data_IF_455421150616
#
_entry.id   IF_455421150616
#
_cell.length_a   1.000
_cell.length_b   1.000
_cell.length_c   1.000
_cell.angle_alpha   90.00
_cell.angle_beta   90.00
_cell.angle_gamma   90.00
#
_symmetry.space_group_name_H-M   'P 1'
#
loop_
_entity.id
_entity.type
_entity.pdbx_description
1 polymer ?
#
# COMPACT_ATOMS: atom_id res chain seq x y z
N UNK A 1 21.92 39.36 -18.13
CA UNK A 1 21.38 38.94 -17.10
C UNK A 1 20.35 37.80 -17.84
N UNK A 2 19.38 38.25 -19.32
CA UNK A 2 18.38 38.03 -19.36
C UNK A 2 18.97 36.42 -19.77
N UNK A 3 20.34 36.11 -20.67
CA UNK A 3 20.77 35.05 -21.22
C UNK A 3 21.17 33.95 -19.91
N UNK A 4 21.81 34.59 -18.71
CA UNK A 4 22.29 33.59 -18.02
C UNK A 4 20.79 33.11 -16.96
N UNK A 5 19.53 34.20 -16.87
CA UNK A 5 18.20 33.04 -16.48
C UNK A 5 17.58 32.23 -17.07
N UNK A 6 18.15 32.22 -18.37
CA UNK A 6 17.44 31.42 -19.58
C UNK A 6 18.33 29.70 -19.03
N UNK A 7 19.61 30.49 -19.21
CA UNK A 7 20.57 29.05 -18.89
C UNK A 7 19.92 28.13 -17.50
N UNK A 8 19.68 29.10 -16.50
CA UNK A 8 19.31 28.48 -15.70
C UNK A 8 18.62 27.77 -15.59
N UNK A 9 17.12 28.25 -15.73
CA UNK A 9 15.62 27.37 -15.47
C UNK A 9 15.87 26.33 -16.58
N UNK A 10 16.32 26.19 -17.89
CA UNK A 10 16.52 25.28 -18.71
C UNK A 10 17.38 23.91 -17.75
N UNK A 11 18.58 24.50 -17.46
CA UNK A 11 19.40 23.73 -16.10
C UNK A 11 18.79 22.58 -14.94
N UNK A 12 17.51 24.06 -14.39
CA UNK A 12 16.73 23.28 -13.65
C UNK A 12 15.91 22.11 -14.06
N UNK A 13 15.09 22.76 -15.24
CA UNK A 13 14.37 21.83 -15.77
C UNK A 13 14.78 20.22 -16.40
N UNK A 14 16.03 20.39 -16.62
CA UNK A 14 16.84 19.29 -17.01
C UNK A 14 17.00 18.41 -15.85
N UNK A 15 17.77 18.94 -14.59
CA UNK A 15 18.04 18.22 -13.31
C UNK A 15 16.34 17.92 -12.74
N UNK A 16 14.99 17.93 -13.51
CA UNK A 16 13.91 17.27 -12.61
C UNK A 16 14.21 15.86 -13.12
N UNK A 17 14.07 15.00 -12.44
CA UNK A 17 14.06 13.27 -12.88
C UNK A 17 12.53 13.27 -13.07
N UNK A 18 11.86 12.82 -14.03
CA UNK A 18 10.51 11.58 -14.31
C UNK A 18 10.35 11.01 -12.98
N UNK A 19 9.50 11.48 -12.15
CA UNK A 19 8.98 10.49 -11.41
C UNK A 19 7.99 9.69 -11.76
N UNK A 20 8.35 8.23 -11.79
CA UNK A 20 7.77 7.08 -12.00
C UNK A 20 6.41 6.91 -10.89
N UNK A 21 4.98 6.55 -11.86
CA UNK A 21 4.04 6.31 -10.79
C UNK A 21 4.37 5.42 -10.54
N UNK A 22 4.32 4.31 -8.94
CA UNK A 22 4.41 3.17 -8.80
C UNK A 22 3.58 2.57 -9.32
N UNK A 23 3.48 1.35 -9.91
CA UNK A 23 2.16 0.00 -9.24
C UNK A 23 2.10 -0.80 -8.18
N UNK A 24 0.89 -0.57 -7.98
CA UNK A 24 0.96 -1.17 -6.50
C UNK A 24 -0.03 -2.09 -6.62
N UNK A 25 0.67 -2.96 -5.86
CA UNK A 25 1.23 -2.94 -4.42
C UNK A 25 2.85 -2.79 -4.90
N UNK A 26 3.17 -1.87 -3.93
CA UNK A 26 4.93 -2.10 -4.38
C UNK A 26 5.77 -2.99 -2.99
N UNK A 27 4.87 -3.49 -1.49
CA UNK A 27 4.78 -4.21 -0.97
C UNK A 27 3.89 -5.17 -0.27
N UNK A 28 3.66 -5.99 0.54
CA UNK A 28 3.13 -6.84 1.25
C UNK A 28 1.99 -6.25 1.89
N UNK A 29 1.01 -6.64 1.71
CA UNK A 29 -0.61 -5.90 2.22
C UNK A 29 -0.93 -6.56 3.60
N UNK A 30 -1.30 -6.20 4.42
CA UNK A 30 -1.97 -6.43 5.68
C UNK A 30 -3.25 -5.97 5.82
N UNK A 31 -4.27 -7.41 5.98
CA UNK A 31 -5.55 -7.86 6.01
C UNK A 31 -6.09 -7.81 7.44
N UNK A 32 -6.60 -6.50 7.48
CA UNK A 32 -7.03 -6.44 9.34
C UNK A 32 -8.55 -6.91 9.56
N UNK A 33 -8.19 -7.86 10.47
CA UNK A 33 -9.24 -8.79 11.09
C UNK A 33 -9.77 -8.16 12.34
N UNK A 34 -11.03 -7.18 12.51
CA UNK A 34 -11.45 -6.81 13.49
C UNK A 34 -11.88 -7.37 14.45
N UNK A 35 -11.35 -8.93 14.27
CA UNK A 35 -12.08 -9.70 15.83
C UNK A 35 -11.06 -10.71 16.09
N UNK A 36 -11.78 -11.68 16.75
CA UNK A 36 -10.46 -12.86 17.61
C UNK A 36 -9.96 -13.62 16.43
N UNK A 37 -8.86 -14.02 16.28
CA UNK A 37 -8.23 -15.49 15.67
C UNK A 37 -9.34 -16.45 15.83
N UNK A 38 -9.61 -16.90 14.49
CA UNK A 38 -9.93 -18.55 14.68
C UNK A 38 -11.26 -18.68 14.77
N UNK A 39 -12.00 -17.35 14.90
CA UNK A 39 -13.19 -16.96 14.36
C UNK A 39 -13.99 -17.18 12.76
N UNK A 40 -15.20 -16.60 12.51
CA UNK A 40 -15.44 -17.07 11.33
C UNK A 40 -15.08 -15.87 10.74
N UNK A 41 -14.88 -14.59 10.98
CA UNK A 41 -13.78 -13.72 9.66
C UNK A 41 -12.43 -13.56 9.59
N UNK A 42 -11.76 -14.30 10.39
CA UNK A 42 -10.32 -14.50 10.68
C UNK A 42 -10.25 -15.97 9.42
N UNK A 43 -10.88 -17.32 9.35
CA UNK A 43 -11.31 -18.29 8.91
C UNK A 43 -11.64 -17.93 7.28
N UNK A 44 -12.21 -16.37 6.42
CA UNK A 44 -12.72 -16.23 5.80
C UNK A 44 -11.59 -15.17 5.14
N UNK A 45 -11.07 -14.34 6.30
CA UNK A 45 -10.06 -13.33 5.31
C UNK A 45 -8.28 -14.68 5.13
N UNK A 46 -8.48 -15.68 5.48
CA UNK A 46 -7.27 -16.56 5.30
C UNK A 46 -7.69 -17.69 4.12
N UNK A 47 -9.14 -17.61 3.67
CA UNK A 47 -9.45 -18.28 2.48
C UNK A 47 -9.45 -17.62 1.06
N UNK A 48 -9.41 -16.07 1.66
CA UNK A 48 -9.22 -15.02 0.15
C UNK A 48 -7.70 -14.75 0.47
N UNK A 49 -6.89 -14.76 1.46
CA UNK A 49 -5.86 -14.43 1.61
C UNK A 49 -4.36 -14.82 0.38
N UNK A 50 -4.65 -16.08 -0.09
CA UNK A 50 -3.88 -16.61 -1.35
C UNK A 50 -4.18 -16.53 -2.33
N UNK A 51 -5.63 -16.71 -3.20
CA UNK A 51 -5.79 -15.71 -4.20
C UNK A 51 -5.90 -14.67 -4.46
N UNK A 52 -5.68 -13.60 -3.80
CA UNK A 52 -5.44 -11.99 -3.40
C UNK A 52 -4.23 -12.18 -3.85
N UNK A 53 -3.25 -13.24 -3.01
CA UNK A 53 -1.47 -12.73 -3.18
C UNK A 53 -1.16 -13.14 -4.51
N UNK A 54 -1.84 -13.98 -5.35
CA UNK A 54 -1.72 -14.30 -6.69
C UNK A 54 -1.76 -13.22 -7.45
N UNK A 55 -3.03 -12.40 -7.22
CA UNK A 55 -4.04 -11.45 -8.14
C UNK A 55 -2.82 -10.22 -8.14
N UNK A 56 -2.09 -10.07 -7.05
CA UNK A 56 -1.95 -8.54 -6.63
C UNK A 56 -0.05 -8.96 -6.61
N UNK A 57 0.46 -9.69 -6.83
CA UNK A 57 1.71 -10.39 -6.88
C UNK A 57 2.03 -9.91 -5.97
N UNK A 58 1.68 -9.86 -4.98
CA UNK A 58 2.12 -9.61 -3.56
C UNK A 58 1.30 -10.05 -2.03
N UNK A 59 2.76 -10.17 -1.15
CA UNK A 59 1.83 -10.67 -0.03
C UNK A 59 0.69 -10.38 0.63
N UNK A 60 -0.37 -11.11 0.90
CA UNK A 60 -1.20 -10.58 1.70
C UNK A 60 -1.02 -11.48 3.21
N UNK A 61 -1.28 -10.56 4.39
CA UNK A 61 -0.86 -10.92 5.98
C UNK A 61 -1.60 -10.39 6.46
N UNK A 62 -2.39 -11.60 6.92
CA UNK A 62 -3.76 -11.58 8.03
C UNK A 62 -3.25 -11.14 9.16
N UNK A 63 -3.89 -9.89 9.80
CA UNK A 63 -3.78 -9.54 11.03
C UNK A 63 -4.94 -9.56 11.95
N UNK A 64 -4.74 -10.02 13.27
CA UNK A 64 -6.42 -9.78 14.07
C UNK A 64 -5.78 -8.88 15.10
N UNK A 65 -6.56 -8.04 14.76
CA UNK A 65 -6.69 -6.73 16.05
C UNK A 65 -8.16 -6.82 16.36
N UNK A 66 -8.23 -8.02 17.46
CA UNK A 66 -9.90 -7.99 18.86
C UNK A 66 -9.84 -7.00 19.42
N UNK A 67 -10.27 -5.76 19.18
CA UNK A 67 -10.17 -4.90 20.35
C UNK A 67 -11.52 -3.50 19.95
N UNK A 68 -12.28 -3.97 21.33
CA UNK A 68 -13.70 -2.47 21.15
C UNK A 68 -15.00 -3.36 20.17
N UNK A 69 -15.22 -4.48 19.99
CA UNK A 69 -15.93 -4.84 19.18
C UNK A 69 -16.08 -4.47 17.72
N UNK A 70 -14.04 -4.69 17.49
CA UNK A 70 -14.17 -4.24 16.00
C UNK A 70 -13.99 -3.01 15.62
N UNK A 71 -14.14 -2.00 16.58
CA UNK A 71 -13.43 -0.38 16.64
C UNK A 71 -12.34 0.17 16.07
N UNK A 72 -11.09 -0.95 16.86
CA UNK A 72 -10.02 -0.37 16.84
C UNK A 72 -9.41 -1.10 15.57
N UNK A 73 -9.75 -1.83 14.02
CA UNK A 73 -9.47 -2.20 12.86
C UNK A 73 -10.51 -1.66 11.59
N UNK A 74 -11.51 -0.89 11.95
CA UNK A 74 -12.18 -0.74 11.18
C UNK A 74 -12.35 0.69 11.05
N UNK A 75 -11.96 1.67 11.55
CA UNK A 75 -11.72 3.10 11.21
C UNK A 75 -9.86 3.08 11.22
#
# INVERSE_FOLDING_TARGET
MLRIIIAAVVALIAAAAPTQAQDWPTRPLTLVVPFAAGGAFDVMARVFTPPLSQILHQQVIVENMGAAAGIVGTN
#
